data_IF_197398183254
#
_entry.id   IF_197398183254
#
_cell.length_a   1.000
_cell.length_b   1.000
_cell.length_c   1.000
_cell.angle_alpha   90.00
_cell.angle_beta   90.00
_cell.angle_gamma   90.00
#
_symmetry.space_group_name_H-M   'P 1'
#
loop_
_entity.id
_entity.type
_entity.pdbx_description
1 polymer ?
#
# COMPACT_ATOMS: atom_id res chain seq x y z
N UNK A 1 -6.78 5.99 -36.47
CA UNK A 1 -7.08 4.51 -35.84
C UNK A 1 -5.43 3.65 -36.56
N UNK A 2 -4.92 3.74 -35.52
CA UNK A 2 -3.87 2.66 -36.02
C UNK A 2 -3.95 1.58 -37.02
N UNK A 3 -3.29 0.60 -37.85
CA UNK A 3 -3.42 -0.25 -38.81
C UNK A 3 -3.56 -1.42 -37.48
N UNK A 4 -4.43 -2.62 -37.30
CA UNK A 4 -4.24 -4.15 -36.20
C UNK A 4 -2.78 -4.18 -37.19
N UNK A 5 -1.95 -3.83 -37.57
CA UNK A 5 -1.10 -4.60 -38.06
C UNK A 5 0.38 -3.78 -37.49
N UNK A 6 0.22 -2.66 -36.64
CA UNK A 6 0.96 -1.71 -36.06
C UNK A 6 1.98 -2.67 -35.36
N UNK A 7 0.97 -2.89 -34.71
CA UNK A 7 1.45 -3.98 -32.98
C UNK A 7 2.05 -5.36 -33.52
N UNK A 8 1.89 -6.14 -34.58
CA UNK A 8 2.40 -7.58 -35.33
C UNK A 8 3.96 -7.27 -35.52
N UNK A 9 4.31 -8.08 -35.35
CA UNK A 9 6.07 -8.52 -35.49
C UNK A 9 6.32 -9.79 -36.51
N UNK A 10 6.73 -9.54 -37.13
CA UNK A 10 7.39 -10.94 -37.68
C UNK A 10 8.46 -11.48 -37.05
N UNK A 11 8.44 -12.78 -37.31
CA UNK A 11 10.18 -13.42 -37.17
C UNK A 11 11.58 -13.06 -38.10
N UNK A 12 12.33 -12.80 -37.76
CA UNK A 12 13.40 -12.62 -38.09
C UNK A 12 14.22 -13.95 -38.50
N UNK A 13 13.98 -14.90 -37.75
CA UNK A 13 14.41 -16.36 -38.22
C UNK A 13 13.45 -17.23 -38.92
N UNK A 14 13.73 -18.35 -39.33
CA UNK A 14 12.56 -19.08 -39.44
C UNK A 14 12.38 -19.98 -38.79
N UNK A 15 10.75 -20.44 -38.95
CA UNK A 15 9.92 -20.65 -37.98
C UNK A 15 9.36 -21.71 -38.50
N UNK A 16 9.52 -22.79 -39.79
CA UNK A 16 8.88 -23.87 -40.27
C UNK A 16 9.68 -24.98 -39.65
N UNK A 17 10.53 -25.21 -38.90
CA UNK A 17 10.77 -26.50 -38.09
C UNK A 17 9.95 -26.17 -36.73
N UNK A 18 9.04 -25.50 -36.30
CA UNK A 18 8.29 -25.61 -35.21
C UNK A 18 6.57 -25.85 -35.05
N UNK A 19 6.73 -27.02 -34.80
CA UNK A 19 5.02 -27.05 -34.32
C UNK A 19 4.23 -26.27 -33.91
N UNK A 20 3.16 -26.07 -33.80
CA UNK A 20 2.43 -25.30 -33.71
C UNK A 20 1.33 -25.62 -32.10
N UNK A 21 1.53 -24.85 -31.43
CA UNK A 21 0.42 -25.34 -29.75
C UNK A 21 -0.71 -25.66 -30.45
N UNK A 22 -0.99 -26.66 -30.33
CA UNK A 22 -2.86 -26.83 -30.70
C UNK A 22 -3.90 -25.93 -29.82
N UNK A 23 -3.40 -25.77 -28.23
CA UNK A 23 -4.18 -25.42 -27.18
C UNK A 23 -3.69 -24.46 -26.90
N UNK A 24 -4.01 -22.77 -26.47
CA UNK A 24 -3.94 -22.01 -25.87
C UNK A 24 -3.56 -22.65 -24.20
N UNK A 25 -2.04 -22.69 -23.83
CA UNK A 25 -2.26 -23.03 -22.23
C UNK A 25 -1.45 -22.07 -21.57
N UNK A 26 -1.71 -22.46 -20.30
CA UNK A 26 -1.51 -20.83 -19.41
C UNK A 26 -0.48 -21.27 -18.61
N UNK A 27 0.65 -20.09 -19.07
CA UNK A 27 1.57 -19.86 -19.29
C UNK A 27 2.53 -20.14 -18.22
N UNK A 28 2.16 -20.07 -16.78
CA UNK A 28 2.48 -20.07 -15.58
C UNK A 28 3.02 -21.17 -15.01
N UNK A 29 2.64 -22.76 -15.96
CA UNK A 29 2.62 -23.76 -15.07
C UNK A 29 3.79 -24.18 -16.45
N UNK A 30 4.13 -23.67 -17.05
CA UNK A 30 4.80 -24.91 -17.96
C UNK A 30 5.63 -23.73 -19.02
N UNK A 31 7.00 -24.57 -19.16
CA UNK A 31 8.30 -24.15 -19.84
C UNK A 31 7.28 -23.33 -21.71
N UNK A 32 8.06 -21.82 -21.33
CA UNK A 32 7.41 -21.14 -22.50
C UNK A 32 7.59 -22.05 -24.01
N UNK A 33 6.66 -21.51 -25.09
CA UNK A 33 6.97 -22.35 -25.74
C UNK A 33 8.02 -21.78 -26.72
N UNK A 34 8.87 -22.82 -27.87
CA UNK A 34 10.20 -22.58 -28.07
C UNK A 34 10.11 -20.79 -29.48
N UNK A 35 8.58 -21.23 -29.69
CA UNK A 35 8.95 -19.74 -30.54
C UNK A 35 8.46 -18.41 -29.40
N UNK A 36 7.53 -18.73 -28.34
CA UNK A 36 7.94 -17.68 -27.08
C UNK A 36 9.19 -17.02 -26.94
N UNK A 37 9.64 -18.03 -26.86
CA UNK A 37 11.44 -17.78 -26.46
C UNK A 37 12.12 -17.05 -27.19
N UNK A 38 11.86 -17.64 -28.66
CA UNK A 38 12.34 -16.79 -30.02
C UNK A 38 11.78 -15.20 -29.49
N UNK A 39 10.52 -14.83 -29.99
CA UNK A 39 10.02 -13.60 -29.79
C UNK A 39 10.23 -13.14 -28.20
N UNK A 40 10.67 -13.50 -27.59
CA UNK A 40 11.09 -12.98 -26.49
C UNK A 40 12.48 -12.25 -26.32
N UNK A 41 13.38 -12.71 -27.49
CA UNK A 41 14.65 -12.99 -27.33
C UNK A 41 14.73 -11.48 -28.69
N UNK A 42 13.86 -11.61 -29.80
CA UNK A 42 13.42 -10.74 -30.50
C UNK A 42 13.39 -9.44 -29.70
N UNK A 43 12.20 -9.19 -28.98
CA UNK A 43 12.15 -8.09 -28.48
C UNK A 43 12.99 -7.78 -27.18
N UNK A 44 13.86 -8.38 -26.45
CA UNK A 44 14.85 -8.16 -25.65
C UNK A 44 16.07 -7.37 -26.67
N UNK A 45 16.68 -7.71 -27.90
CA UNK A 45 17.41 -7.06 -29.00
C UNK A 45 16.90 -5.79 -29.12
N UNK A 46 15.58 -5.82 -29.38
CA UNK A 46 14.85 -4.17 -30.04
C UNK A 46 15.02 -3.73 -28.83
N UNK A 47 14.71 -3.62 -27.65
CA UNK A 47 14.81 -3.05 -25.91
C UNK A 47 16.35 -2.67 -25.83
N UNK A 48 17.58 -2.97 -26.61
CA UNK A 48 18.82 -2.91 -26.13
C UNK A 48 19.21 -1.76 -27.81
N UNK A 49 18.57 -2.01 -28.62
CA UNK A 49 18.66 -0.96 -29.70
C UNK A 49 18.04 0.28 -29.84
N UNK A 50 16.15 0.40 -29.43
CA UNK A 50 15.82 1.06 -29.37
C UNK A 50 16.49 2.19 -29.25
N UNK A 51 15.43 3.73 -29.88
CA UNK A 51 15.51 4.94 -29.63
C UNK A 51 14.59 5.48 -29.25
N UNK A 52 13.36 4.96 -29.29
CA UNK A 52 12.21 5.76 -29.11
C UNK A 52 11.50 6.11 -27.73
N UNK A 53 12.09 5.32 -26.68
CA UNK A 53 11.78 6.21 -25.44
C UNK A 53 13.26 5.97 -24.58
N UNK A 54 13.52 7.00 -23.74
CA UNK A 54 14.60 6.71 -22.18
C UNK A 54 14.05 6.84 -21.11
N UNK A 55 14.12 5.01 -20.62
CA UNK A 55 14.18 4.40 -19.44
C UNK A 55 15.70 3.57 -18.94
N UNK A 56 15.59 4.16 -17.49
CA UNK A 56 16.91 3.39 -16.53
C UNK A 56 16.31 2.31 -16.21
N UNK A 57 16.04 0.97 -17.26
CA UNK A 57 15.89 -0.20 -16.39
C UNK A 57 16.65 -1.01 -15.47
N UNK A 58 17.51 0.20 -14.95
CA UNK A 58 18.62 -0.43 -13.51
C UNK A 58 19.78 -1.63 -14.11
N UNK A 59 19.94 -1.54 -15.34
CA UNK A 59 20.93 -2.38 -16.18
C UNK A 59 22.56 -1.29 -16.17
N UNK A 60 22.65 -0.78 -15.98
CA UNK A 60 23.78 0.51 -15.56
C UNK A 60 24.01 1.06 -14.17
N UNK A 61 22.94 1.25 -13.39
CA UNK A 61 22.52 1.88 -12.43
C UNK A 61 21.47 0.97 -11.65
N UNK A 62 21.96 0.56 -10.98
CA UNK A 62 20.72 -0.73 -10.28
C UNK A 62 20.11 0.49 -8.69
N UNK A 63 20.57 0.98 -8.28
CA UNK A 63 19.63 2.03 -7.21
C UNK A 63 18.92 3.36 -8.14
N UNK A 64 19.05 3.67 -8.81
CA UNK A 64 17.82 4.52 -9.58
C UNK A 64 16.77 3.97 -10.29
N UNK A 65 17.32 3.08 -10.75
CA UNK A 65 16.85 2.20 -12.10
C UNK A 65 15.40 1.20 -11.62
N UNK A 66 14.57 1.11 -12.46
CA UNK A 66 12.82 0.10 -12.27
C UNK A 66 12.91 -0.58 -13.43
N UNK A 67 13.45 -1.90 -13.26
CA UNK A 67 12.99 -2.98 -13.94
C UNK A 67 11.18 -3.29 -14.83
N UNK A 68 11.24 -3.64 -15.82
CA UNK A 68 9.79 -3.79 -15.71
C UNK A 68 9.41 -5.28 -16.26
N UNK A 69 8.23 -5.90 -16.43
CA UNK A 69 8.14 -7.19 -17.13
C UNK A 69 7.07 -6.75 -18.22
N UNK A 70 7.88 -7.47 -19.17
CA UNK A 70 7.34 -7.30 -21.10
C UNK A 70 7.07 -8.80 -20.82
N UNK A 71 5.68 -8.94 -21.88
CA UNK A 71 5.62 -10.00 -22.47
C UNK A 71 5.00 -9.97 -24.06
N UNK A 72 5.32 -11.54 -24.20
CA UNK A 72 4.94 -11.64 -25.69
C UNK A 72 3.78 -12.55 -26.27
N UNK A 73 2.87 -12.26 -27.25
CA UNK A 73 1.93 -13.65 -27.50
C UNK A 73 2.10 -13.87 -28.67
N UNK A 74 2.49 -15.23 -28.97
CA UNK A 74 2.26 -15.32 -30.48
C UNK A 74 0.63 -15.96 -30.97
N UNK A 75 0.72 -15.04 -31.92
CA UNK A 75 -0.61 -15.18 -32.64
C UNK A 75 -0.44 -15.44 -34.04
N UNK A 76 -1.52 -16.29 -34.65
CA UNK A 76 -1.81 -16.23 -36.05
C UNK A 76 -2.47 -15.19 -36.53
N UNK A 77 -2.39 -14.19 -37.49
CA UNK A 77 -3.00 -13.20 -37.92
C UNK A 77 -4.44 -14.16 -38.88
N UNK A 78 -5.36 -13.21 -39.59
CA UNK A 78 -6.52 -13.31 -40.26
C UNK A 78 -5.89 -14.09 -41.71
N UNK A 79 -4.85 -13.45 -42.04
CA UNK A 79 -4.61 -13.91 -43.41
C UNK A 79 -3.22 -15.72 -43.15
N UNK A 80 -3.29 -16.20 -41.61
CA UNK A 80 -2.49 -17.20 -41.65
C UNK A 80 -1.14 -16.84 -41.56
N UNK A 81 -0.73 -15.72 -41.31
CA UNK A 81 0.79 -14.85 -40.81
C UNK A 81 1.21 -15.58 -39.26
N UNK A 82 2.23 -15.78 -39.45
CA UNK A 82 2.93 -16.38 -38.32
C UNK A 82 3.73 -15.33 -37.61
N UNK A 83 3.29 -14.45 -35.70
CA UNK A 83 4.36 -13.64 -35.76
C UNK A 83 3.81 -13.58 -34.05
N UNK A 84 4.03 -12.25 -33.61
CA UNK A 84 3.96 -11.68 -31.84
C UNK A 84 3.50 -10.92 -32.11
N UNK A 85 2.40 -10.02 -30.79
CA UNK A 85 2.50 -9.50 -30.36
C UNK A 85 3.47 -8.80 -29.40
N UNK A 86 3.69 -7.55 -28.60
CA UNK A 86 4.53 -7.58 -27.41
C UNK A 86 3.72 -6.31 -26.78
N UNK A 87 3.92 -6.25 -25.28
CA UNK A 87 3.63 -5.54 -24.12
C UNK A 87 4.46 -5.33 -22.88
N UNK A 88 4.11 -4.30 -22.28
CA UNK A 88 4.66 -3.95 -21.10
C UNK A 88 3.59 -3.42 -19.84
N UNK A 89 4.12 -3.64 -18.56
CA UNK A 89 3.38 -3.98 -17.50
C UNK A 89 3.20 -2.03 -17.21
N UNK A 90 2.13 -1.76 -17.03
CA UNK A 90 1.89 -0.14 -16.68
C UNK A 90 2.61 0.42 -17.45
N UNK A 91 3.52 1.83 -17.09
CA UNK A 91 4.21 2.52 -17.78
C UNK A 91 5.89 2.51 -18.20
N UNK A 92 6.49 2.66 -19.32
CA UNK A 92 8.12 3.06 -19.61
C UNK A 92 7.74 4.86 -19.80
N UNK A 93 8.90 5.42 -18.97
CA UNK A 93 9.38 6.77 -19.60
C UNK A 93 7.81 7.49 -19.02
N UNK A 94 7.12 7.12 -18.28
CA UNK A 94 5.51 7.53 -17.92
C UNK A 94 4.68 8.05 -19.22
N UNK A 95 4.97 7.40 -20.05
CA UNK A 95 3.75 6.98 -21.12
C UNK A 95 3.41 5.28 -21.09
N UNK A 96 2.48 5.25 -21.97
CA UNK A 96 1.31 4.25 -21.87
C UNK A 96 1.18 3.44 -23.46
N UNK A 97 1.87 4.20 -24.30
CA UNK A 97 1.70 4.40 -25.66
C UNK A 97 2.95 4.62 -26.07
N UNK A 98 3.65 3.33 -26.62
CA UNK A 98 4.59 3.20 -27.25
C UNK A 98 4.28 2.21 -28.65
N UNK A 99 5.36 2.87 -29.92
CA UNK A 99 5.31 2.33 -30.73
C UNK A 99 5.52 0.33 -30.86
N UNK A 100 4.88 -0.16 -31.44
CA UNK A 100 5.58 -0.98 -31.82
C UNK A 100 4.82 -2.38 -30.67
N UNK A 101 4.55 -1.53 -29.63
CA UNK A 101 3.76 -2.25 -28.39
C UNK A 101 2.16 -2.30 -28.50
N UNK A 102 1.01 -2.91 -28.03
CA UNK A 102 -0.22 -2.75 -27.95
C UNK A 102 -0.40 -2.28 -26.85
N UNK A 103 -1.37 -0.92 -27.38
CA UNK A 103 -1.44 -0.13 -26.75
C UNK A 103 -2.13 -0.90 -24.98
N UNK A 104 -2.79 0.28 -23.89
CA UNK A 104 -3.14 -0.18 -22.69
C UNK A 104 -4.75 0.00 -23.37
N UNK A 105 -5.03 -1.46 -22.37
CA UNK A 105 -6.58 -1.57 -22.47
C UNK A 105 -7.54 -0.44 -22.36
N UNK A 106 -7.59 0.76 -21.37
CA UNK A 106 -7.78 2.00 -21.26
C UNK A 106 -6.91 3.03 -20.53
N UNK A 107 -6.74 3.87 -21.48
CA UNK A 107 -5.90 5.01 -21.31
C UNK A 107 -6.08 6.10 -20.60
N UNK A 108 -5.66 5.50 -19.16
CA UNK A 108 -5.71 6.40 -18.26
C UNK A 108 -5.05 7.52 -17.85
N UNK A 109 -4.45 8.08 -19.11
CA UNK A 109 -3.69 9.01 -18.90
C UNK A 109 -3.96 9.98 -19.94
N UNK A 110 -4.85 9.97 -20.60
CA UNK A 110 -5.63 11.00 -21.62
C UNK A 110 -5.84 12.43 -21.05
N UNK A 111 -5.91 13.41 -21.20
CA UNK A 111 -5.96 14.53 -20.70
C UNK A 111 -7.50 15.23 -20.15
N UNK A 112 -8.49 14.18 -20.96
CA UNK A 112 -10.07 14.50 -20.78
C UNK A 112 -10.45 13.62 -19.78
N UNK A 113 -9.35 12.97 -19.25
CA UNK A 113 -9.74 11.68 -17.98
C UNK A 113 -9.70 12.09 -16.69
N UNK A 114 -10.91 11.83 -15.80
CA UNK A 114 -10.62 11.99 -14.43
C UNK A 114 -9.70 11.34 -13.82
N UNK A 115 -8.50 10.63 -14.07
CA UNK A 115 -7.55 9.82 -13.36
C UNK A 115 -6.48 11.22 -12.69
N UNK A 116 -5.93 12.12 -13.56
CA UNK A 116 -5.25 12.98 -13.01
C UNK A 116 -5.88 13.82 -12.12
N UNK A 117 -7.34 14.34 -12.03
CA UNK A 117 -7.81 15.50 -11.41
C UNK A 117 -7.69 14.98 -9.83
N UNK A 118 -8.29 13.31 -9.97
CA UNK A 118 -8.72 12.15 -8.80
C UNK A 118 -7.14 11.72 -8.21
N UNK A 119 -6.46 12.18 -8.47
CA UNK A 119 -4.29 12.04 -8.76
C UNK A 119 -4.52 12.74 -7.81
N UNK A 120 -4.36 14.07 -8.17
CA UNK A 120 -4.26 15.11 -7.54
C UNK A 120 -5.08 15.88 -6.25
N UNK A 121 -6.20 15.20 -6.09
CA UNK A 121 -6.62 15.59 -4.99
C UNK A 121 -6.36 14.27 -3.90
N UNK A 122 -5.54 13.13 -3.83
CA UNK A 122 -5.12 12.04 -3.37
C UNK A 122 -3.63 12.56 -3.08
N UNK A 123 -2.83 13.59 -4.40
CA UNK A 123 -1.77 13.68 -3.56
C UNK A 123 -1.91 15.34 -2.70
N UNK A 124 -2.72 16.04 -2.77
CA UNK A 124 -3.22 17.07 -1.41
C UNK A 124 -3.39 16.49 -0.55
N UNK A 125 -4.40 15.21 -0.09
CA UNK A 125 -4.58 14.54 0.91
C UNK A 125 -3.63 14.24 1.29
N UNK A 126 -2.81 13.81 0.92
CA UNK A 126 -1.39 13.13 1.26
C UNK A 126 -0.55 14.37 2.09
N UNK A 127 0.06 15.45 1.04
CA UNK A 127 0.50 16.38 1.27
C UNK A 127 0.38 16.76 2.89
N UNK A 128 -1.09 16.93 3.27
CA UNK A 128 -1.98 17.41 4.34
C UNK A 128 -1.65 16.51 5.28
N UNK A 129 -1.77 15.38 5.00
CA UNK A 129 -1.45 14.20 5.96
C UNK A 129 0.22 14.11 6.63
N UNK A 130 1.16 14.66 5.86
CA UNK A 130 2.54 14.37 6.26
C UNK A 130 2.76 15.79 6.65
N UNK A 131 2.21 17.12 6.66
CA UNK A 131 2.32 18.14 7.21
C UNK A 131 1.92 17.87 8.88
N UNK A 132 0.36 17.65 8.88
CA UNK A 132 0.10 17.41 10.19
C UNK A 132 0.67 16.19 11.04
N UNK A 133 1.05 15.29 10.14
CA UNK A 133 2.50 13.84 11.39
C UNK A 133 3.29 14.58 11.28
N UNK A 134 4.01 15.38 10.82
CA UNK A 134 5.49 16.26 11.45
C UNK A 134 5.38 17.01 12.18
N UNK A 135 3.79 17.41 12.88
CA UNK A 135 3.77 18.66 13.31
C UNK A 135 4.49 17.92 14.94
N UNK A 136 5.76 19.06 15.27
CA UNK A 136 6.36 19.12 16.38
C UNK A 136 5.61 18.76 17.46
N UNK A 137 4.06 19.59 18.14
CA UNK A 137 3.45 19.50 19.11
C UNK A 137 3.26 17.99 19.46
N UNK A 138 2.99 17.23 18.72
CA UNK A 138 2.63 15.68 19.12
C UNK A 138 3.50 15.00 19.68
N UNK A 139 5.08 15.28 19.17
CA UNK A 139 6.07 14.46 20.10
C UNK A 139 6.24 15.30 21.24
N UNK A 140 6.15 15.96 21.43
CA UNK A 140 6.63 17.30 22.19
C UNK A 140 4.86 16.80 23.17
N UNK A 141 4.29 17.31 23.61
CA UNK A 141 3.00 16.58 23.94
C UNK A 141 2.73 15.13 24.61
N UNK A 142 3.31 14.39 24.00
CA UNK A 142 3.46 13.16 24.15
C UNK A 142 4.61 12.85 24.96
N UNK A 143 6.08 13.71 24.98
CA UNK A 143 7.01 13.96 26.01
C UNK A 143 6.20 14.43 27.10
N UNK A 144 5.55 15.36 27.17
CA UNK A 144 5.65 16.25 28.16
C UNK A 144 4.48 15.83 29.09
N UNK A 145 3.31 14.40 28.56
CA UNK A 145 2.19 13.70 29.15
C UNK A 145 3.12 12.83 30.17
N UNK A 146 3.78 12.12 29.78
CA UNK A 146 5.07 10.97 30.13
C UNK A 146 5.64 11.72 31.10
N UNK A 147 6.34 12.82 31.09
CA UNK A 147 6.96 13.01 32.12
C UNK A 147 6.16 13.52 33.62
N UNK A 148 5.27 14.38 33.09
CA UNK A 148 3.97 14.92 33.90
C UNK A 148 3.81 13.46 34.84
N UNK A 149 3.55 12.51 34.38
CA UNK A 149 2.42 11.11 34.92
C UNK A 149 3.94 11.23 35.86
N UNK A 150 4.95 10.69 35.15
CA UNK A 150 6.26 10.14 35.90
C UNK A 150 6.44 11.12 37.67
N UNK A 151 6.35 12.35 37.25
CA UNK A 151 6.42 13.31 38.68
C UNK A 151 4.77 13.35 39.40
N UNK A 152 4.01 13.19 38.71
CA UNK A 152 2.84 12.97 39.61
C UNK A 152 3.06 11.37 40.41
N UNK A 153 3.63 10.42 40.14
CA UNK A 153 4.10 9.24 40.93
C UNK A 153 4.41 9.61 41.64
N UNK A 154 5.60 9.75 41.14
CA UNK A 154 6.48 10.10 42.31
C UNK A 154 6.37 10.98 43.54
N UNK A 155 5.31 12.10 43.54
CA UNK A 155 5.12 12.93 44.50
C UNK A 155 3.69 12.80 45.06
N UNK A 156 2.49 11.58 44.42
CA UNK A 156 1.65 11.01 44.95
C UNK A 156 2.35 9.90 46.20
N UNK A 157 3.55 8.60 45.81
CA UNK A 157 4.33 8.10 46.16
C UNK A 157 4.64 8.81 47.74
N UNK A 158 5.63 9.75 47.73
CA UNK A 158 5.81 10.69 48.77
C UNK A 158 4.65 10.92 49.57
N UNK A 159 3.70 11.56 49.31
CA UNK A 159 2.68 12.04 50.19
C UNK A 159 1.88 10.34 50.69
N UNK A 160 1.79 9.17 50.23
CA UNK A 160 1.61 8.34 50.57
C UNK A 160 2.27 7.89 51.68
N UNK A 161 3.73 8.06 51.54
CA UNK A 161 4.96 7.65 52.88
C UNK A 161 4.79 8.58 53.82
N UNK A 162 4.44 10.28 53.65
CA UNK A 162 4.42 11.01 55.16
C UNK A 162 2.97 10.67 55.57
N UNK A 163 2.09 10.27 55.01
CA UNK A 163 0.56 9.38 55.86
C UNK A 163 1.17 8.55 56.76
N UNK A 164 1.84 7.39 55.61
CA UNK A 164 2.40 5.97 57.05
C UNK A 164 3.07 6.69 57.77
N UNK A 165 3.78 7.35 57.67
CA UNK A 165 4.86 7.93 58.98
C UNK A 165 3.81 8.87 60.08
N UNK A 166 2.94 9.66 59.38
CA UNK A 166 1.97 10.34 60.32
C UNK A 166 1.05 9.15 61.02
N UNK A 167 1.03 8.53 60.18
CA UNK A 167 0.04 7.10 60.87
C UNK A 167 0.57 6.75 62.35
N UNK A 168 1.99 6.43 62.25
CA UNK A 168 2.74 5.97 62.93
C UNK A 168 2.89 6.45 64.17
N UNK A 169 3.07 7.80 63.65
CA UNK A 169 3.55 9.08 64.95
C UNK A 169 2.21 9.32 65.42
N UNK A 170 1.37 9.50 65.02
CA UNK A 170 -0.11 9.51 66.06
C UNK A 170 -0.44 8.40 66.78
N UNK A 171 -0.02 7.67 65.99
CA UNK A 171 -0.50 6.05 67.28
C UNK A 171 0.66 6.30 68.02
N UNK A 172 1.81 7.04 68.12
CA UNK A 172 2.61 6.75 69.64
C UNK A 172 2.53 7.65 70.54
N UNK A 173 1.79 9.01 69.63
CA UNK A 173 1.62 10.09 70.50
C UNK A 173 0.10 10.04 71.46
N UNK A 174 -0.81 9.02 70.91
CA UNK A 174 -2.13 8.31 71.58
C UNK A 174 -1.64 7.78 72.75
N UNK A 175 -0.78 6.62 72.76
CA UNK A 175 -0.01 5.50 73.29
C UNK A 175 0.79 6.36 74.62
N UNK A 176 1.40 7.53 74.21
CA UNK A 176 1.89 8.25 75.25
C UNK A 176 0.75 9.27 76.12
N UNK A 177 0.05 9.77 75.28
CA UNK A 177 -0.90 10.28 76.15
C UNK A 177 -1.77 9.83 76.29
N UNK A 178 -2.13 8.48 76.77
CA UNK A 178 -3.41 7.93 77.48
C UNK A 178 -2.47 7.34 78.67
N UNK A 179 -0.94 7.78 78.74
CA UNK A 179 -0.28 6.79 79.78
C UNK A 179 -0.22 8.16 80.67
N UNK A 180 -0.13 9.57 80.12
CA UNK A 180 0.63 10.76 80.73
C UNK A 180 -0.61 11.76 81.00
N UNK A 181 -1.49 11.95 80.22
CA UNK A 181 -2.55 12.95 80.39
C UNK A 181 -4.20 12.73 81.18
N UNK A 182 -4.39 13.55 81.41
CA UNK A 182 -5.87 13.71 82.39
C UNK A 182 -6.66 13.49 81.09
N UNK A 183 -7.88 13.54 81.44
CA UNK A 183 -9.61 13.18 80.54
C UNK A 183 -9.88 14.45 79.41
N UNK A 184 -9.20 15.40 79.89
CA UNK A 184 -9.60 16.70 78.71
C UNK A 184 -8.62 17.13 77.99
N UNK A 185 -7.47 16.78 78.85
CA UNK A 185 -6.03 16.68 77.43
C UNK A 185 -6.27 16.12 76.54
N UNK A 186 -6.20 14.72 77.12
CA UNK A 186 -6.62 13.44 76.67
C UNK A 186 -7.32 13.53 75.24
N UNK A 187 -8.78 14.59 75.54
CA UNK A 187 -9.55 14.50 74.28
C UNK A 187 -9.19 15.52 73.35
N UNK A 188 -8.54 16.87 73.95
CA UNK A 188 -7.61 17.60 73.31
C UNK A 188 -6.83 17.13 71.70
N UNK A 189 -6.04 16.21 72.46
CA UNK A 189 -4.91 15.22 71.78
C UNK A 189 -5.54 14.41 71.17
N UNK A 190 -6.44 13.96 71.11
CA UNK A 190 -7.03 13.13 70.04
C UNK A 190 -7.38 14.00 69.11
N UNK A 191 -8.65 14.76 69.20
CA UNK A 191 -9.37 15.94 68.30
C UNK A 191 -7.94 16.46 67.24
N UNK A 192 -7.04 17.10 68.19
CA UNK A 192 -5.71 17.43 66.96
C UNK A 192 -5.13 16.48 66.04
N UNK A 193 -4.70 15.20 66.85
CA UNK A 193 -4.36 14.35 65.91
C UNK A 193 -5.39 13.53 64.74
N UNK A 194 -6.50 14.00 65.03
CA UNK A 194 -7.78 13.53 64.10
C UNK A 194 -7.66 14.50 62.71
N UNK A 195 -7.55 16.02 63.29
CA UNK A 195 -7.48 17.37 62.07
C UNK A 195 -6.25 17.11 61.37
N UNK A 196 -4.78 16.75 61.92
CA UNK A 196 -3.77 16.02 61.12
C UNK A 196 -4.14 15.05 60.21
N UNK A 197 -4.97 13.95 60.61
CA UNK A 197 -5.23 12.96 59.70
C UNK A 197 -6.09 12.99 58.40
N UNK A 198 -6.65 14.34 58.42
CA UNK A 198 -7.50 14.91 57.87
C UNK A 198 -7.10 15.85 56.63
N UNK A 199 -6.22 16.59 57.50
CA UNK A 199 -5.11 17.35 56.54
C UNK A 199 -4.62 16.83 55.78
N UNK A 200 -3.52 15.90 55.88
CA UNK A 200 -2.89 14.81 55.13
C UNK A 200 -3.78 14.16 54.38
N UNK A 201 -4.79 13.70 54.09
CA UNK A 201 -5.66 13.43 53.38
C UNK A 201 -6.31 14.15 52.16
N UNK A 202 -6.47 15.00 52.37
CA UNK A 202 -6.63 16.41 51.89
C UNK A 202 -5.42 17.01 50.49
N UNK A 203 -4.80 16.99 51.42
CA UNK A 203 -3.44 16.85 50.18
C UNK A 203 -3.59 15.86 49.51
N UNK A 204 -3.39 14.83 49.97
CA UNK A 204 -3.14 13.83 48.62
C UNK A 204 -4.72 14.19 47.72
N UNK A 205 -5.48 14.55 47.91
CA UNK A 205 -6.63 14.59 47.34
C UNK A 205 -7.19 15.84 46.20
N UNK A 206 -6.58 17.07 46.79
CA UNK A 206 -6.09 17.82 45.98
C UNK A 206 -4.93 17.81 45.38
N UNK A 207 -3.67 17.04 45.69
CA UNK A 207 -2.85 16.56 44.88
C UNK A 207 -2.81 16.14 43.19
N UNK A 208 -3.87 14.89 43.31
CA UNK A 208 -4.69 13.69 42.66
C UNK A 208 -5.64 14.85 41.69
N UNK A 209 -6.48 15.48 42.01
CA UNK A 209 -7.40 16.77 41.49
C UNK A 209 -6.71 17.47 40.54
N UNK A 210 -5.57 18.06 40.73
CA UNK A 210 -4.55 18.95 40.20
C UNK A 210 -4.00 18.44 39.37
N UNK A 211 -3.37 17.14 39.52
CA UNK A 211 -3.00 16.06 38.42
C UNK A 211 -3.36 16.37 37.18
N UNK A 212 -4.77 15.66 38.23
CA UNK A 212 -5.91 15.37 37.05
C UNK A 212 -5.87 16.18 36.11
N UNK A 213 -6.03 17.57 36.72
CA UNK A 213 -7.00 18.45 35.37
C UNK A 213 -5.37 19.25 34.53
N UNK A 214 -4.18 18.95 35.05
CA UNK A 214 -3.04 19.45 34.48
C UNK A 214 -2.98 18.22 33.35
N UNK A 215 -3.03 16.71 33.30
CA UNK A 215 -3.04 16.03 32.20
C UNK A 215 -4.21 15.80 31.13
N UNK A 216 -5.43 16.36 31.94
CA UNK A 216 -6.55 16.54 31.14
C UNK A 216 -6.43 17.59 30.05
N UNK A 217 -6.31 18.83 29.75
CA UNK A 217 -6.01 19.18 29.11
C UNK A 217 -4.86 19.04 28.04
N UNK A 218 -3.48 18.62 28.44
CA UNK A 218 -2.53 17.96 27.67
C UNK A 218 -3.33 16.56 26.85
N UNK A 219 -3.66 15.62 27.81
CA UNK A 219 -4.34 14.32 26.88
C UNK A 219 -5.16 14.82 25.94
N UNK A 220 -6.81 15.82 26.09
CA UNK A 220 -7.72 16.29 25.09
C UNK A 220 -7.18 16.99 24.03
N UNK A 221 -5.72 17.81 24.28
CA UNK A 221 -5.16 18.48 22.60
C UNK A 221 -4.81 17.43 22.06
N UNK A 222 -3.62 16.43 22.40
CA UNK A 222 -3.33 15.28 21.84
C UNK A 222 -4.20 14.40 21.08
N UNK A 223 -5.39 13.97 21.84
CA UNK A 223 -6.38 13.31 21.41
C UNK A 223 -7.20 14.19 19.99
N UNK A 224 -7.15 15.43 20.07
CA UNK A 224 -7.67 16.74 18.56
C UNK A 224 -6.49 16.13 17.90
N UNK A 225 -5.50 16.28 17.67
CA UNK A 225 -4.53 16.14 16.91
C UNK A 225 -4.48 14.89 16.19
N UNK A 226 -3.97 13.22 17.07
CA UNK A 226 -4.61 12.38 16.73
C UNK A 226 -5.90 12.43 15.99
N UNK A 227 -7.05 12.42 16.14
CA UNK A 227 -8.16 12.35 15.56
C UNK A 227 -8.22 13.47 14.39
N UNK A 228 -7.28 14.55 14.25
CA UNK A 228 -7.29 14.67 12.72
C UNK A 228 -6.66 14.10 11.87
N UNK A 229 -5.13 13.35 11.93
CA UNK A 229 -4.25 12.60 11.53
C UNK A 229 -5.21 11.60 11.15
N UNK A 230 -5.89 10.94 11.91
CA UNK A 230 -6.89 9.94 11.35
C UNK A 230 -7.88 10.23 10.40
N UNK A 231 -8.75 10.94 10.47
CA UNK A 231 -9.18 11.41 9.29
C UNK A 231 -8.63 12.09 8.11
N UNK A 232 -7.56 12.45 7.78
CA UNK A 232 -7.32 12.97 7.01
C UNK A 232 -6.87 11.42 6.47
N UNK A 233 -6.20 10.27 7.23
CA UNK A 233 -5.74 9.26 6.67
C UNK A 233 -6.90 7.99 6.08
N UNK A 234 -8.20 8.69 6.79
CA UNK A 234 -9.29 7.64 6.13
C UNK A 234 -9.73 8.25 5.00
N UNK A 235 -9.45 9.84 4.84
CA UNK A 235 -10.10 10.47 3.45
C UNK A 235 -9.04 9.90 2.38
N UNK A 236 -8.06 10.00 2.40
CA UNK A 236 -7.37 9.39 1.50
C UNK A 236 -6.87 8.16 1.35
N UNK A 237 -7.69 7.80 2.02
CA UNK A 237 -8.05 5.70 1.67
C UNK A 237 -9.02 5.87 0.99
N UNK A 238 -9.95 6.53 1.50
CA UNK A 238 -11.56 6.74 0.74
C UNK A 238 -10.93 7.22 -0.85
N UNK A 239 -10.47 8.33 -1.23
CA UNK A 239 -10.38 8.76 -2.33
C UNK A 239 -9.86 7.87 -3.48
N UNK A 240 -8.58 6.92 -2.73
CA UNK A 240 -7.85 6.21 -3.16
C UNK A 240 -8.33 4.98 -3.76
N UNK A 241 -9.56 4.51 -2.87
CA UNK A 241 -10.17 3.19 -2.68
C UNK A 241 -11.28 3.76 -4.23
N UNK A 242 -11.73 4.69 -4.15
CA UNK A 242 -12.96 5.26 -5.16
C UNK A 242 -12.52 5.25 -6.50
N UNK A 243 -11.19 6.19 -6.81
CA UNK A 243 -10.21 6.08 -7.77
C UNK A 243 -10.12 4.31 -8.08
N UNK A 244 -9.34 3.91 -7.64
CA UNK A 244 -9.41 2.41 -8.16
C UNK A 244 -10.19 1.67 -8.60
N UNK A 245 -11.87 2.05 -7.57
CA UNK A 245 -12.76 1.20 -8.01
C UNK A 245 -13.10 1.51 -10.22
N UNK A 246 -12.95 3.04 -10.13
CA UNK A 246 -13.58 3.88 -11.08
C UNK A 246 -12.39 3.58 -12.08
N UNK A 247 -11.36 2.94 -11.96
CA UNK A 247 -10.21 2.42 -12.92
C UNK A 247 -10.65 1.17 -13.16
N UNK A 248 -11.02 0.17 -12.56
CA UNK A 248 -11.61 -1.15 -12.66
C UNK A 248 -12.74 -1.09 -13.44
N UNK A 249 -13.51 -0.06 -13.80
CA UNK A 249 -14.69 -0.20 -14.63
C UNK A 249 -14.49 0.41 -15.63
N UNK A 250 -13.08 1.04 -16.03
CA UNK A 250 -12.60 1.48 -16.93
C UNK A 250 -12.00 0.20 -18.35
N UNK A 251 -11.58 -0.78 -16.93
CA UNK A 251 -10.82 -1.71 -17.94
C UNK A 251 -11.66 -2.52 -18.25
N UNK A 252 -11.88 -2.89 -19.50
CA UNK A 252 -13.18 -3.54 -20.11
C UNK A 252 -12.65 -4.41 -21.16
N UNK A 253 -12.65 -5.76 -20.72
CA UNK A 253 -11.93 -7.00 -21.81
C UNK A 253 -12.26 -7.62 -22.54
N UNK A 254 -12.43 -8.32 -23.60
CA UNK A 254 -12.87 -9.29 -24.30
C UNK A 254 -12.32 -10.78 -23.97
N UNK A 255 -13.40 -11.31 -23.89
CA UNK A 255 -13.17 -13.09 -24.48
C UNK A 255 -13.42 -13.62 -25.85
N UNK A 256 -12.69 -14.71 -25.72
CA UNK A 256 -12.51 -15.49 -27.22
C UNK A 256 -13.76 -15.19 -28.29
N UNK A 257 -15.41 -15.10 -27.43
CA UNK A 257 -16.43 -14.55 -28.12
C UNK A 257 -16.63 -13.45 -28.67
N UNK A 258 -15.92 -12.68 -28.29
CA UNK A 258 -16.20 -11.31 -28.23
C UNK A 258 -17.06 -10.62 -27.10
N UNK A 259 -17.22 -10.94 -26.11
CA UNK A 259 -18.11 -10.90 -24.84
C UNK A 259 -17.20 -10.13 -24.50
N UNK A 260 -17.34 -8.59 -23.11
CA UNK A 260 -16.86 -7.63 -23.09
C UNK A 260 -17.38 -7.50 -21.13
N UNK A 261 -16.75 -8.17 -20.13
CA UNK A 261 -16.72 -7.41 -19.16
C UNK A 261 -15.53 -6.63 -18.30
N UNK A 262 -15.87 -5.88 -17.21
CA UNK A 262 -14.98 -5.27 -16.65
C UNK A 262 -14.25 -5.68 -15.45
N UNK A 263 -13.48 -5.29 -15.13
CA UNK A 263 -12.42 -6.17 -13.69
C UNK A 263 -13.48 -6.42 -13.26
N UNK A 264 -14.04 -5.52 -12.22
CA UNK A 264 -15.14 -5.66 -10.98
C UNK A 264 -15.79 -6.95 -11.16
N UNK A 265 -16.60 -7.43 -12.64
CA UNK A 265 -17.42 -8.08 -13.03
C UNK A 265 -16.48 -9.74 -13.25
N UNK A 266 -15.10 -9.32 -13.50
CA UNK A 266 -14.07 -10.83 -13.86
C UNK A 266 -13.43 -11.05 -12.50
N UNK A 267 -13.63 -10.10 -11.55
CA UNK A 267 -13.16 -10.44 -10.03
C UNK A 267 -14.37 -11.11 -8.99
N UNK A 268 -15.68 -10.35 -9.46
CA UNK A 268 -16.69 -10.80 -8.41
C UNK A 268 -17.03 -12.30 -8.05
N UNK A 269 -17.34 -13.34 -9.13
CA UNK A 269 -17.13 -14.67 -8.29
C UNK A 269 -15.61 -15.25 -7.81
N UNK A 270 -14.63 -14.59 -7.64
CA UNK A 270 -13.67 -15.27 -7.50
C UNK A 270 -13.70 -15.36 -5.54
N UNK A 271 -12.26 -15.42 -5.13
CA UNK A 271 -12.23 -15.65 -3.74
C UNK A 271 -12.03 -14.73 -3.05
N UNK A 272 -11.57 -13.78 -3.56
CA UNK A 272 -11.21 -11.73 -4.18
C UNK A 272 -12.06 -11.44 -4.47
N UNK A 273 -12.77 -10.55 -4.36
CA UNK A 273 -14.09 -10.16 -5.52
C UNK A 273 -13.44 -8.94 -5.80
N UNK A 274 -12.47 -8.07 -5.02
CA UNK A 274 -12.07 -6.71 -5.25
C UNK A 274 -10.66 -7.08 -6.08
N UNK A 275 -10.43 -6.05 -7.45
CA UNK A 275 -9.68 -6.68 -8.00
C UNK A 275 -8.32 -6.08 -7.71
N UNK A 276 -6.79 -6.24 -7.26
CA UNK A 276 -5.32 -5.92 -7.43
C UNK A 276 -5.32 -4.31 -7.89
N UNK A 277 -4.86 -3.71 -7.15
CA UNK A 277 -4.43 -2.64 -7.69
C UNK A 277 -3.26 -2.60 -9.05
N UNK A 278 -3.59 -1.99 -10.25
CA UNK A 278 -2.73 -1.91 -11.53
C UNK A 278 -3.10 -3.45 -12.26
N UNK A 279 -4.57 -3.99 -11.97
CA UNK A 279 -4.77 -6.02 -12.63
C UNK A 279 -5.08 -5.41 -14.01
N UNK A 280 -5.43 -4.10 -14.66
CA UNK A 280 -6.04 -3.97 -16.06
C UNK A 280 -4.48 -3.74 -16.77
N UNK A 281 -3.28 -2.84 -16.24
CA UNK A 281 -2.31 -3.21 -16.63
C UNK A 281 -0.91 -3.87 -16.99
N UNK A 282 -1.00 -5.04 -16.68
CA UNK A 282 -0.39 -6.12 -16.88
C UNK A 282 -0.09 -6.54 -18.52
N UNK A 283 0.70 -6.98 -18.84
CA UNK A 283 1.20 -7.39 -20.37
C UNK A 283 0.27 -8.08 -20.63
N UNK A 284 0.21 -9.52 -20.11
CA UNK A 284 -0.77 -10.44 -20.58
C UNK A 284 -2.38 -10.17 -20.99
N UNK A 285 -2.90 -9.66 -20.38
CA UNK A 285 -4.38 -8.94 -20.46
C UNK A 285 -3.73 -7.84 -21.51
N UNK A 286 -3.46 -7.10 -21.77
CA UNK A 286 -3.41 -6.07 -23.02
C UNK A 286 -2.79 -6.97 -24.34
N UNK A 287 -2.16 -7.82 -24.15
CA UNK A 287 -1.55 -8.64 -25.25
C UNK A 287 -3.47 -9.42 -25.90
N UNK A 288 -3.91 -10.23 -24.81
CA UNK A 288 -4.74 -11.12 -25.01
C UNK A 288 -6.33 -9.90 -25.24
N UNK A 289 -6.75 -9.03 -24.89
CA UNK A 289 -7.65 -7.22 -25.20
C UNK A 289 -7.38 -7.71 -26.66
N UNK A 290 -6.01 -6.93 -26.86
CA UNK A 290 -5.73 -6.34 -28.38
C UNK A 290 -5.67 -7.64 -29.88
N UNK A 291 -5.39 -8.80 -29.15
CA UNK A 291 -5.50 -10.19 -30.13
C UNK A 291 -7.18 -10.72 -30.31
N UNK A 292 -7.72 -10.83 -29.56
CA UNK A 292 -9.22 -10.50 -29.64
C UNK A 292 -10.18 -9.09 -30.09
N UNK A 293 -9.67 -7.93 -30.46
CA UNK A 293 -10.04 -6.89 -30.49
C UNK A 293 -9.69 -7.00 -32.19
N UNK A 294 -8.74 -7.51 -32.44
CA UNK A 294 -8.09 -7.33 -34.06
C UNK A 294 -8.46 -8.58 -35.11
N UNK A 295 -8.48 -9.53 -34.42
CA UNK A 295 -9.01 -10.95 -34.89
C UNK A 295 -7.49 -11.55 -35.19
N UNK A 296 -6.88 -11.37 -34.16
CA UNK A 296 -5.13 -12.32 -34.07
C UNK A 296 -5.72 -13.93 -33.63
N UNK A 297 -5.42 -14.84 -33.43
CA UNK A 297 -5.60 -16.02 -32.99
C UNK A 297 -4.53 -15.99 -31.85
N UNK A 298 -4.80 -16.33 -30.72
CA UNK A 298 -3.75 -16.57 -29.47
C UNK A 298 -2.85 -17.70 -29.97
N UNK A 299 -1.98 -17.88 -29.74
CA UNK A 299 -1.39 -19.51 -29.66
C UNK A 299 -0.75 -19.63 -28.49
N UNK A 300 0.23 -18.47 -27.81
CA UNK A 300 1.17 -18.95 -26.59
C UNK A 300 1.43 -17.83 -26.42
N UNK A 301 1.71 -17.81 -25.09
CA UNK A 301 1.95 -16.34 -24.56
C UNK A 301 3.52 -16.40 -23.55
N UNK A 302 4.67 -15.90 -23.35
CA UNK A 302 5.61 -15.59 -22.29
C UNK A 302 5.94 -14.52 -21.70
N UNK A 303 5.92 -14.38 -20.62
CA UNK A 303 6.32 -13.00 -19.85
C UNK A 303 7.91 -12.73 -19.45
N UNK A 304 8.71 -12.20 -19.05
CA UNK A 304 9.95 -12.19 -18.62
C UNK A 304 10.15 -10.71 -18.00
N UNK A 305 10.96 -10.67 -17.17
CA UNK A 305 11.49 -9.58 -16.46
C UNK A 305 12.46 -8.97 -17.03
N UNK A 306 12.96 -7.50 -17.18
CA UNK A 306 14.02 -7.18 -17.69
C UNK A 306 14.37 -5.55 -16.67
N UNK A 307 15.51 -5.35 -16.58
CA UNK A 307 16.03 -5.13 -15.85
C UNK A 307 16.17 -5.17 -14.29
N UNK A 308 16.62 -3.97 -13.52
CA UNK A 308 16.87 -4.55 -12.05
C UNK A 308 15.30 -5.08 -10.91
N UNK A 309 15.51 -5.86 -10.58
CA UNK A 309 14.99 -6.43 -9.77
C UNK A 309 13.74 -5.66 -8.61
N UNK A 310 12.56 -5.35 -8.18
CA UNK A 310 12.37 -4.55 -7.41
C UNK A 310 12.45 -4.82 -5.85
N UNK A 311 12.60 -3.85 -5.15
CA UNK A 311 13.04 -4.58 -3.98
C UNK A 311 12.11 -4.75 -2.86
N UNK A 312 10.38 -5.13 -3.08
CA UNK A 312 10.08 -6.38 -2.27
C UNK A 312 9.55 -7.74 -3.30
N UNK A 313 10.72 -7.85 -4.30
CA UNK A 313 10.45 -9.05 -4.77
C UNK A 313 11.97 -9.72 -5.85
N UNK A 314 12.20 -10.97 -5.25
CA UNK A 314 13.32 -10.88 -5.97
C UNK A 314 13.23 -11.42 -7.64
N UNK A 315 13.27 -10.97 -8.88
CA UNK A 315 13.57 -11.03 -10.20
C UNK A 315 14.74 -11.01 -10.81
N UNK A 316 14.58 -12.27 -11.62
CA UNK A 316 16.08 -12.40 -12.59
C UNK A 316 15.71 -11.41 -13.94
N UNK A 317 16.57 -10.76 -13.92
CA UNK A 317 16.87 -10.27 -15.73
C UNK A 317 16.83 -11.57 -16.38
N UNK A 318 16.21 -10.90 -17.36
CA UNK A 318 16.14 -12.14 -18.99
C UNK A 318 14.70 -13.21 -18.11
N UNK A 319 15.02 -13.71 -17.15
CA UNK A 319 14.23 -15.03 -17.08
C UNK A 319 12.78 -14.74 -16.95
N UNK A 320 12.22 -16.02 -17.34
CA UNK A 320 10.55 -15.77 -17.67
C UNK A 320 9.86 -16.04 -16.36
N UNK A 321 9.02 -15.20 -16.12
CA UNK A 321 8.40 -15.25 -14.53
C UNK A 321 7.79 -16.15 -14.28
N UNK A 322 7.74 -17.30 -13.41
CA UNK A 322 7.02 -17.79 -12.92
C UNK A 322 5.56 -17.22 -11.77
N UNK A 323 6.13 -16.23 -11.34
CA UNK A 323 5.53 -16.18 -9.86
C UNK A 323 3.93 -14.93 -10.26
N UNK A 324 4.03 -14.07 -11.20
CA UNK A 324 2.88 -12.92 -11.32
C UNK A 324 1.03 -13.91 -11.05
N UNK A 325 1.06 -15.23 -10.59
CA UNK A 325 0.34 -16.14 -10.52
C UNK A 325 -0.81 -15.17 -9.93
N UNK A 326 -1.04 -14.77 -9.28
CA UNK A 326 -2.30 -14.14 -8.15
C UNK A 326 -3.22 -13.27 -9.42
N UNK A 327 -2.82 -12.68 -9.79
CA UNK A 327 -2.84 -11.58 -10.82
C UNK A 327 -3.45 -11.64 -12.27
N UNK A 328 -2.75 -12.50 -12.79
CA UNK A 328 -3.09 -12.75 -14.26
C UNK A 328 -3.76 -14.29 -14.26
N UNK A 329 -3.71 -15.44 -13.63
CA UNK A 329 -4.69 -16.48 -13.73
C UNK A 329 -6.50 -16.18 -13.68
N UNK A 330 -6.82 -15.04 -13.45
CA UNK A 330 -8.00 -14.83 -13.00
C UNK A 330 -8.76 -14.37 -14.76
N UNK A 331 -8.18 -13.65 -15.31
CA UNK A 331 -7.86 -13.23 -16.85
C UNK A 331 -8.36 -14.49 -17.86
N UNK A 332 -8.06 -16.07 -17.36
CA UNK A 332 -7.95 -17.12 -18.04
C UNK A 332 -9.15 -17.68 -18.00
N UNK A 333 -9.91 -17.26 -16.67
CA UNK A 333 -11.44 -18.01 -16.53
C UNK A 333 -12.40 -17.25 -17.40
N UNK A 334 -12.22 -16.41 -18.19
CA UNK A 334 -13.15 -15.86 -19.47
C UNK A 334 -12.75 -16.44 -20.44
#
# INVERSE_FOLDING_TARGET
MHSPEHCFTRFTADTSDYELPTQFTFPFYYTPHPLCVMAAKQLQQHLLAQTDFEHDFGLVNEETGRGKMFGVLLVESSQGDLGFLSAFSGKIADQNLIPGFVPPVYDMLTDEGFFRAETDAINAANAEYKTCAANPELADLKAQIQADRATYQQEEQTQRQVMIDGRAARKRQRQQGEQTLNADDLKILFDELGKQSVAEKNVLKYLKQAWDEKLAIKEARLAELEQQLAHLKEQRKTLSNALQHKLHKQYRFLNSHGEARDLVDIFADTTNPIPPAGAGECAAPKLLQYAFKHGFKPLALAEFWWGVSPKSEVRQHKSSTHRVIANVSRFWAI
#
